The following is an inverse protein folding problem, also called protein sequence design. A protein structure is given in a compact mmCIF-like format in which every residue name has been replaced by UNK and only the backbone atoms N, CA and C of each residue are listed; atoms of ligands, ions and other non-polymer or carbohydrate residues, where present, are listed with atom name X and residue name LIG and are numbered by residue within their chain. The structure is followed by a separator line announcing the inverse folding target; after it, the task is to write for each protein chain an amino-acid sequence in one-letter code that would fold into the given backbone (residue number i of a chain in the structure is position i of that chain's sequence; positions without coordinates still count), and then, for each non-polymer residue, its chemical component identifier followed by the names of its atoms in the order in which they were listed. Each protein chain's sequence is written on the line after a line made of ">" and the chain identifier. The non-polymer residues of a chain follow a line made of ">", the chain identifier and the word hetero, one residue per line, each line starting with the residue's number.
data_IF_747874998250
#
_entry.id   IF_747874998250
#
_cell.length_a   1.000
_cell.length_b   1.000
_cell.length_c   1.000
_cell.angle_alpha   90.00
_cell.angle_beta   90.00
_cell.angle_gamma   90.00
#
_symmetry.space_group_name_H-M   'P 1'
#
loop_
_entity.id
_entity.type
_entity.pdbx_description
1 polymer ?
#
# COMPACT_ATOMS: atom_id res chain seq x y z
N UNK A 1 56.01 31.61 4.32
CA UNK A 1 55.18 31.24 5.52
C UNK A 1 53.98 31.73 4.68
N UNK A 2 53.07 30.82 3.95
CA UNK A 2 53.27 29.36 4.03
C UNK A 2 52.04 29.20 2.71
N UNK A 3 52.72 27.97 2.27
CA UNK A 3 52.30 26.54 2.26
C UNK A 3 50.92 26.61 2.03
N UNK A 4 50.31 26.22 0.53
CA UNK A 4 49.98 25.22 -0.36
C UNK A 4 48.73 24.62 0.71
N UNK A 5 48.00 24.09 -0.20
CA UNK A 5 47.14 23.11 0.57
C UNK A 5 45.65 23.38 1.58
N UNK A 6 44.52 23.55 1.02
CA UNK A 6 43.53 22.67 0.83
C UNK A 6 42.62 22.87 1.97
N UNK A 7 41.13 22.55 1.65
CA UNK A 7 39.92 22.37 2.42
C UNK A 7 39.60 23.35 3.60
N UNK A 8 38.14 23.56 3.42
CA UNK A 8 36.97 23.50 2.44
C UNK A 8 35.81 24.38 2.31
N UNK A 9 35.37 24.00 1.48
CA UNK A 9 34.04 24.56 1.62
C UNK A 9 32.75 24.50 2.47
N UNK A 10 32.89 24.86 3.61
CA UNK A 10 31.47 24.81 4.15
C UNK A 10 31.03 25.93 5.01
N UNK A 11 30.05 26.85 4.93
CA UNK A 11 29.24 27.72 6.06
C UNK A 11 28.48 28.82 5.30
N UNK A 12 27.25 28.91 5.62
CA UNK A 12 26.37 30.44 4.99
C UNK A 12 26.04 30.60 3.75
N UNK A 13 24.75 30.72 4.00
CA UNK A 13 23.49 31.89 4.00
C UNK A 13 22.00 31.21 4.13
N UNK A 14 22.07 31.88 5.20
CA UNK A 14 20.29 31.24 5.59
C UNK A 14 19.19 32.16 4.50
N UNK A 15 18.15 31.75 3.97
CA UNK A 15 16.83 32.02 3.80
C UNK A 15 16.63 32.94 3.72
N UNK A 16 15.95 34.04 3.10
CA UNK A 16 14.83 34.12 2.75
C UNK A 16 13.86 34.18 1.32
N UNK A 17 13.15 34.01 0.59
CA UNK A 17 12.36 33.14 -0.86
C UNK A 17 11.05 33.34 -0.43
N UNK A 18 10.27 33.85 0.09
CA UNK A 18 9.34 33.62 0.55
C UNK A 18 8.36 35.29 0.27
N UNK A 19 7.51 35.17 -0.76
CA UNK A 19 7.34 36.77 -1.11
C UNK A 19 7.41 37.19 -2.48
N UNK A 20 7.11 36.38 -3.43
CA UNK A 20 6.58 36.90 -4.72
C UNK A 20 5.78 35.33 -5.94
N UNK A 21 4.24 34.63 -5.16
CA UNK A 21 3.38 33.74 -5.61
C UNK A 21 2.42 33.92 -4.81
N UNK A 22 2.20 34.98 -4.87
CA UNK A 22 0.81 35.13 -3.85
C UNK A 22 -0.49 35.90 -5.18
N UNK A 23 -0.15 35.78 -6.76
CA UNK A 23 -0.74 36.16 -7.18
C UNK A 23 -0.99 34.95 -8.84
N UNK A 24 -1.80 34.36 -8.61
CA UNK A 24 -3.11 33.32 -9.56
C UNK A 24 -3.96 32.86 -8.46
N UNK A 25 -4.13 32.95 -7.95
CA UNK A 25 -5.50 31.99 -7.15
C UNK A 25 -6.72 32.29 -8.25
N UNK A 26 -6.93 32.26 -9.77
CA UNK A 26 -7.48 32.30 -10.38
C UNK A 26 -8.82 31.32 -9.89
N UNK A 27 -9.81 31.46 -9.76
CA UNK A 27 -11.44 31.62 -9.57
C UNK A 27 -11.64 30.68 -10.51
N UNK A 28 -11.44 29.50 -11.06
CA UNK A 28 -11.86 28.57 -12.31
C UNK A 28 -12.63 27.86 -11.20
N UNK A 29 -14.21 28.24 -12.15
CA UNK A 29 -15.46 27.31 -11.66
C UNK A 29 -14.90 26.31 -12.73
N UNK A 30 -15.16 24.85 -11.76
CA UNK A 30 -14.59 24.05 -12.36
C UNK A 30 -15.79 23.59 -13.34
N UNK A 31 -15.78 23.93 -14.71
CA UNK A 31 -17.16 23.45 -16.08
C UNK A 31 -16.73 22.01 -15.30
N UNK A 32 -17.95 21.31 -14.47
CA UNK A 32 -17.75 19.67 -14.54
C UNK A 32 -18.30 19.33 -16.13
N UNK A 33 -17.40 18.77 -16.50
CA UNK A 33 -17.67 18.05 -18.03
C UNK A 33 -18.24 16.44 -17.59
N UNK A 34 -19.41 16.58 -17.97
CA UNK A 34 -20.31 15.08 -18.33
C UNK A 34 -19.64 13.97 -18.50
N UNK A 35 -18.66 13.95 -19.48
CA UNK A 35 -17.64 12.60 -19.27
C UNK A 35 -16.75 12.59 -18.16
N UNK A 36 -15.82 13.92 -17.22
CA UNK A 36 -15.11 13.46 -16.23
C UNK A 36 -16.44 12.73 -15.04
N UNK A 37 -17.65 13.58 -14.95
CA UNK A 37 -18.42 12.48 -13.92
C UNK A 37 -18.63 11.05 -14.61
N UNK A 38 -19.12 10.73 -15.51
CA UNK A 38 -18.81 9.58 -16.30
C UNK A 38 -17.56 8.72 -15.82
N UNK A 39 -16.33 9.43 -16.09
CA UNK A 39 -15.29 8.78 -16.02
C UNK A 39 -14.99 8.21 -14.47
N UNK A 40 -15.41 9.28 -13.83
CA UNK A 40 -15.30 8.89 -11.48
C UNK A 40 -16.15 7.78 -11.04
N UNK A 41 -17.64 7.74 -11.65
CA UNK A 41 -18.35 6.92 -11.68
C UNK A 41 -17.95 5.14 -12.18
N UNK A 42 -17.59 5.25 -13.41
CA UNK A 42 -17.37 4.51 -14.03
C UNK A 42 -15.31 3.71 -13.08
N UNK A 43 -14.26 4.50 -12.73
CA UNK A 43 -13.63 4.46 -11.45
C UNK A 43 -14.04 3.72 -10.64
N UNK A 44 -15.10 4.62 -9.80
CA UNK A 44 -15.37 4.49 -8.46
C UNK A 44 -16.06 2.33 -8.63
N UNK A 45 -17.18 2.52 -9.32
CA UNK A 45 -17.91 1.27 -9.87
C UNK A 45 -16.50 0.09 -10.21
N UNK A 46 -15.88 0.32 -10.99
CA UNK A 46 -15.20 -0.49 -11.49
C UNK A 46 -14.12 -1.32 -10.63
N UNK A 47 -13.18 -0.29 -10.14
CA UNK A 47 -11.69 -0.15 -9.30
C UNK A 47 -11.82 -0.22 -7.45
N UNK A 48 -12.03 1.14 -7.55
CA UNK A 48 -12.42 1.45 -6.17
C UNK A 48 -13.12 0.63 -5.55
N UNK A 49 -14.13 0.52 -5.36
CA UNK A 49 -15.31 -0.15 -4.87
C UNK A 49 -15.01 -1.55 -4.16
N UNK A 50 -14.51 -2.55 -5.56
CA UNK A 50 -14.20 -3.90 -5.48
C UNK A 50 -12.94 -4.00 -4.40
N UNK A 51 -11.64 -3.01 -4.87
CA UNK A 51 -10.73 -3.05 -4.08
C UNK A 51 -11.15 -3.08 -2.97
N UNK A 52 -11.92 -2.11 -2.10
CA UNK A 52 -11.78 -1.85 -0.80
C UNK A 52 -12.69 -2.79 -0.83
N UNK A 53 -13.96 -3.66 -0.87
CA UNK A 53 -14.41 -4.58 -0.22
C UNK A 53 -14.06 -5.84 -0.19
N UNK A 54 -12.95 -6.45 -1.36
CA UNK A 54 -12.21 -7.31 -0.83
C UNK A 54 -10.91 -7.32 0.20
N UNK A 55 -10.61 -5.76 0.79
CA UNK A 55 -10.25 -5.75 1.58
C UNK A 55 -11.03 -5.49 3.19
N UNK A 56 -12.33 -5.08 3.09
CA UNK A 56 -13.07 -5.17 4.13
C UNK A 56 -13.38 -6.73 4.40
N UNK A 57 -14.24 -7.17 3.21
CA UNK A 57 -14.95 -8.65 3.84
C UNK A 57 -14.15 -9.62 4.57
N UNK A 58 -12.52 -9.70 4.01
CA UNK A 58 -11.65 -10.88 4.86
C UNK A 58 -11.71 -10.41 6.60
N UNK A 59 -12.09 -8.97 7.07
CA UNK A 59 -12.59 -9.25 8.66
C UNK A 59 -13.63 -9.96 8.93
N UNK A 60 -15.00 -10.19 8.56
CA UNK A 60 -15.85 -10.88 8.81
C UNK A 60 -15.79 -12.15 8.53
N UNK A 61 -14.69 -12.82 7.88
CA UNK A 61 -14.47 -14.56 7.97
C UNK A 61 -13.60 -14.75 9.25
N UNK A 62 -13.05 -13.67 9.87
CA UNK A 62 -11.80 -13.98 10.86
C UNK A 62 -12.17 -15.44 11.25
N UNK A 63 -13.32 -15.54 11.72
CA UNK A 63 -13.49 -16.62 12.58
C UNK A 63 -13.27 -17.87 11.58
N UNK A 64 -13.70 -18.40 10.71
CA UNK A 64 -13.25 -18.79 9.71
C UNK A 64 -11.93 -19.16 9.59
N UNK A 65 -10.91 -18.05 9.27
CA UNK A 65 -9.51 -18.51 9.08
C UNK A 65 -8.87 -18.77 10.01
N UNK A 66 -9.51 -18.65 11.60
CA UNK A 66 -9.10 -18.62 12.96
C UNK A 66 -9.20 -20.07 13.14
N UNK A 67 -10.49 -20.66 12.75
CA UNK A 67 -10.66 -22.35 12.63
C UNK A 67 -9.82 -23.15 12.14
N UNK A 68 -9.59 -22.36 10.49
CA UNK A 68 -8.93 -23.35 9.31
C UNK A 68 -7.43 -23.59 9.93
N UNK A 69 -6.86 -22.53 10.47
CA UNK A 69 -5.56 -22.16 10.86
C UNK A 69 -4.98 -23.18 12.19
N UNK A 70 -6.14 -23.18 13.43
CA UNK A 70 -6.01 -24.26 13.96
C UNK A 70 -5.95 -25.62 13.36
N UNK A 71 -6.37 -25.92 12.70
CA UNK A 71 -7.06 -27.27 11.63
C UNK A 71 -5.48 -27.22 11.23
N UNK A 72 -4.65 -26.34 10.59
CA UNK A 72 -3.62 -27.06 10.01
C UNK A 72 -2.43 -27.21 10.97
N UNK A 73 -2.49 -26.46 12.43
CA UNK A 73 -1.36 -26.41 12.75
C UNK A 73 -1.67 -27.70 13.94
N UNK A 74 -2.84 -28.18 13.97
CA UNK A 74 -3.23 -29.44 14.75
C UNK A 74 -2.63 -30.75 13.63
N UNK A 75 -2.56 -30.78 12.31
CA UNK A 75 -2.06 -31.51 11.28
C UNK A 75 -0.80 -31.53 11.62
N UNK A 76 -0.04 -30.44 11.32
CA UNK A 76 1.24 -29.77 11.33
C UNK A 76 1.75 -30.54 12.59
N UNK A 77 1.40 -30.02 13.77
CA UNK A 77 2.23 -29.99 14.77
C UNK A 77 1.78 -30.89 16.28
N UNK A 78 0.68 -31.54 15.79
CA UNK A 78 -0.05 -32.66 16.90
C UNK A 78 -0.66 -31.89 18.00
N UNK A 79 -0.51 -30.46 17.97
CA UNK A 79 -0.66 -29.53 19.16
C UNK A 79 -2.10 -28.87 19.33
N UNK A 80 -2.28 -28.71 20.32
CA UNK A 80 -3.80 -27.89 20.50
C UNK A 80 -3.80 -26.12 20.29
N UNK A 81 -3.77 -25.48 19.49
CA UNK A 81 -3.35 -24.31 20.18
C UNK A 81 -4.57 -24.00 20.65
N UNK A 82 -3.97 -22.99 22.13
CA UNK A 82 -5.14 -22.18 23.25
C UNK A 82 -5.63 -20.96 22.28
N UNK A 83 -6.83 -20.46 22.82
CA UNK A 83 -7.56 -19.23 22.14
C UNK A 83 -6.42 -18.01 22.50
N UNK A 84 -5.45 -17.75 23.35
CA UNK A 84 -4.51 -16.59 23.11
C UNK A 84 -3.70 -17.05 21.93
N UNK A 85 -2.97 -18.20 22.10
CA UNK A 85 -2.15 -18.44 20.95
C UNK A 85 -2.69 -17.90 19.31
N UNK A 86 -3.69 -18.37 19.23
CA UNK A 86 -4.92 -18.17 18.34
C UNK A 86 -4.74 -16.82 17.98
N UNK A 87 -5.65 -15.99 18.83
CA UNK A 87 -5.31 -14.38 19.02
C UNK A 87 -4.03 -13.75 18.80
N UNK A 88 -2.96 -14.10 18.76
CA UNK A 88 -1.92 -13.82 18.88
C UNK A 88 -1.36 -13.90 17.43
N UNK A 89 -1.15 -15.31 16.90
CA UNK A 89 -1.24 -15.61 15.29
C UNK A 89 -2.35 -14.94 14.57
N UNK A 90 -3.31 -13.84 14.92
CA UNK A 90 -4.29 -13.28 14.33
C UNK A 90 -3.47 -12.29 13.96
N UNK A 91 -3.39 -11.57 15.17
CA UNK A 91 -2.59 -10.08 15.34
C UNK A 91 -1.36 -9.92 14.66
N UNK A 92 -0.76 -10.53 14.56
CA UNK A 92 0.84 -11.14 13.84
C UNK A 92 0.36 -10.57 11.91
N UNK A 93 -0.88 -11.80 11.35
CA UNK A 93 -0.94 -11.54 10.27
C UNK A 93 -1.65 -10.68 9.74
N UNK A 94 -2.57 -9.39 11.28
CA UNK A 94 -2.87 -8.26 10.68
C UNK A 94 -1.56 -7.25 10.81
N UNK A 95 -1.40 -6.96 11.65
CA UNK A 95 0.33 -6.56 11.66
C UNK A 95 1.44 -6.50 10.54
N UNK A 96 1.35 -7.71 9.88
CA UNK A 96 2.27 -7.67 8.42
C UNK A 96 1.65 -7.05 7.42
N UNK A 97 0.15 -6.83 7.57
CA UNK A 97 0.03 -6.54 6.28
C UNK A 97 -0.30 -5.03 6.71
N UNK A 98 -0.13 -4.06 7.79
CA UNK A 98 0.48 -2.75 7.97
C UNK A 98 1.43 -2.84 7.76
N UNK A 99 2.69 -3.76 8.20
CA UNK A 99 3.92 -3.17 7.80
C UNK A 99 4.19 -2.98 6.16
N UNK A 100 3.80 -4.10 5.12
CA UNK A 100 3.46 -4.30 4.30
C UNK A 100 3.54 -3.57 3.65
N UNK A 101 1.96 -2.57 3.85
CA UNK A 101 1.28 -1.28 3.50
C UNK A 101 2.57 0.26 4.28
N UNK A 102 2.56 0.07 4.72
CA UNK A 102 3.93 1.22 5.32
C UNK A 102 5.07 1.18 4.65
N UNK A 103 5.67 -0.29 4.13
CA UNK A 103 6.95 -0.27 2.98
C UNK A 103 6.63 -0.16 1.62
N UNK A 104 5.27 -0.56 1.42
CA UNK A 104 4.87 -0.23 -0.20
C UNK A 104 4.44 1.61 -0.49
N UNK A 105 3.73 2.10 0.46
CA UNK A 105 3.51 3.39 1.06
C UNK A 105 5.18 4.41 0.60
N UNK A 106 5.91 3.85 1.19
CA UNK A 106 7.43 4.54 1.03
C UNK A 106 7.93 4.12 -0.54
N UNK A 107 8.07 2.60 -0.71
CA UNK A 107 8.12 2.82 -1.77
C UNK A 107 7.46 3.06 -3.19
N UNK A 108 6.00 3.19 -2.88
CA UNK A 108 5.09 3.67 -3.74
C UNK A 108 5.78 5.04 -4.44
N UNK A 109 6.39 5.91 -4.37
CA UNK A 109 6.78 7.20 -4.61
C UNK A 109 7.95 7.29 -5.44
N UNK A 110 9.19 6.39 -5.43
CA UNK A 110 10.10 6.67 -5.94
C UNK A 110 9.62 5.62 -7.41
N UNK A 111 8.74 4.62 -7.48
CA UNK A 111 8.34 3.96 -8.19
C UNK A 111 7.29 4.55 -9.54
N UNK A 112 6.54 5.48 -8.89
CA UNK A 112 5.53 6.35 -9.41
C UNK A 112 6.55 6.82 -10.52
N UNK A 113 7.50 7.91 -9.76
CA UNK A 113 8.64 8.81 -10.62
C UNK A 113 8.99 8.18 -11.78
N UNK A 114 9.63 6.44 -11.42
CA UNK A 114 10.39 6.21 -12.64
C UNK A 114 10.05 5.26 -13.77
N UNK A 115 8.49 4.67 -13.05
CA UNK A 115 7.58 3.88 -14.22
C UNK A 115 6.61 4.78 -14.91
N UNK A 116 6.44 5.58 -14.48
CA UNK A 116 5.08 7.08 -15.04
C UNK A 116 3.74 6.25 -14.15
N UNK A 117 2.55 7.09 -14.26
CA UNK A 117 1.45 6.86 -13.40
C UNK A 117 0.69 5.96 -14.06
N UNK A 118 0.54 5.46 -15.25
CA UNK A 118 -0.12 4.70 -15.92
C UNK A 118 0.72 3.15 -15.54
N UNK A 119 2.01 3.05 -16.22
CA UNK A 119 2.31 1.90 -15.36
C UNK A 119 2.18 1.34 -14.45
N UNK A 120 2.05 2.22 -13.42
CA UNK A 120 2.41 2.04 -11.94
C UNK A 120 0.70 1.60 -11.08
N UNK A 121 0.36 2.32 -12.03
CA UNK A 121 -1.17 0.76 -11.35
C UNK A 121 -1.73 -0.12 -12.31
N UNK A 122 -1.21 -0.49 -13.69
CA UNK A 122 -1.06 -1.60 -13.87
C UNK A 122 -0.35 -2.75 -13.31
N UNK A 123 0.93 -2.37 -12.94
CA UNK A 123 1.91 -3.20 -11.56
C UNK A 123 1.08 -3.83 -10.79
N UNK A 124 0.17 -2.50 -10.21
CA UNK A 124 -0.25 -2.67 -8.54
C UNK A 124 -1.45 -3.60 -9.14
N UNK A 125 -2.35 -3.75 -10.17
CA UNK A 125 -3.19 -4.63 -10.60
C UNK A 125 -3.10 -6.02 -10.86
N UNK A 126 -1.55 -6.15 -11.22
CA UNK A 126 -1.16 -7.74 -11.58
C UNK A 126 -0.86 -7.94 -10.11
N UNK A 127 0.47 -7.22 -9.12
CA UNK A 127 0.46 -7.53 -7.38
C UNK A 127 -0.78 -8.17 -6.66
N UNK A 128 -2.12 -7.15 -6.89
CA UNK A 128 -3.50 -8.14 -6.20
C UNK A 128 -3.77 -9.00 -6.95
N UNK A 129 -3.77 -9.06 -8.16
CA UNK A 129 -3.42 -11.05 -8.89
C UNK A 129 -3.02 -11.93 -8.29
N UNK A 130 -1.74 -11.23 -8.01
CA UNK A 130 -0.61 -12.21 -7.53
C UNK A 130 -0.86 -12.30 -6.00
N UNK A 131 -1.35 -11.95 -5.50
CA UNK A 131 -1.77 -11.70 -4.20
C UNK A 131 -3.13 -12.69 -3.68
N UNK A 132 -3.92 -12.85 -4.72
CA UNK A 132 -5.09 -13.42 -4.47
C UNK A 132 -5.21 -14.65 -5.17
N UNK A 133 -4.17 -14.88 -5.86
CA UNK A 133 -3.86 -16.11 -6.01
C UNK A 133 -3.04 -17.08 -5.47
N UNK A 134 -2.04 -16.44 -4.49
CA UNK A 134 -1.18 -17.05 -3.18
C UNK A 134 -2.59 -17.02 -1.90
N UNK A 135 -3.32 -16.36 -1.92
CA UNK A 135 -4.04 -16.33 -1.14
C UNK A 135 -5.18 -18.03 -1.19
N UNK A 136 -5.53 -17.91 -2.52
CA UNK A 136 -6.31 -19.05 -3.23
C UNK A 136 -5.71 -19.93 -2.54
N UNK A 137 -4.19 -20.26 -3.49
CA UNK A 137 -3.51 -21.39 -3.07
C UNK A 137 -3.16 -21.61 -1.78
N UNK A 138 -2.84 -20.73 -0.60
CA UNK A 138 -2.94 -21.05 0.55
C UNK A 138 -3.95 -22.31 1.32
N UNK A 139 -5.24 -22.03 0.89
CA UNK A 139 -6.21 -23.08 1.53
C UNK A 139 -6.26 -24.44 0.70
N UNK A 140 -5.84 -23.81 -0.42
CA UNK A 140 -5.32 -25.52 -1.28
C UNK A 140 -4.44 -26.55 -0.75
N UNK A 141 -3.01 -25.44 -0.51
CA UNK A 141 -1.84 -26.62 0.00
C UNK A 141 -1.85 -26.07 1.88
N UNK A 142 -2.89 -25.89 2.56
CA UNK A 142 -2.58 -25.96 4.12
C UNK A 142 -1.73 -25.12 4.53
N UNK A 143 -1.04 -24.31 3.75
CA UNK A 143 -0.02 -23.33 4.59
C UNK A 143 -0.20 -22.10 5.28
N UNK A 144 0.42 -22.05 6.43
CA UNK A 144 0.22 -20.89 6.96
C UNK A 144 1.11 -19.94 6.92
N UNK A 145 2.49 -20.53 6.06
CA UNK A 145 3.84 -19.62 5.53
C UNK A 145 2.94 -18.79 4.70
N UNK A 146 2.46 -19.16 3.05
CA UNK A 146 1.62 -18.69 2.34
C UNK A 146 0.47 -17.84 2.43
N UNK A 147 -0.11 -17.91 3.81
CA UNK A 147 -0.91 -16.79 3.98
C UNK A 147 -0.18 -15.82 4.51
N UNK A 148 0.97 -16.34 5.96
CA UNK A 148 1.58 -14.75 6.18
C UNK A 148 2.52 -13.72 4.93
N UNK A 149 2.46 -14.62 3.36
CA UNK A 149 2.94 -14.00 2.29
C UNK A 149 2.30 -13.21 1.45
N UNK A 150 0.98 -14.02 0.91
CA UNK A 150 0.10 -12.74 0.80
C UNK A 150 -0.50 -12.10 1.63
N UNK A 151 -0.61 -12.08 2.87
CA UNK A 151 -1.07 -10.88 3.57
C UNK A 151 -0.01 -9.77 2.99
N UNK A 152 1.23 -10.12 3.40
CA UNK A 152 2.64 -8.99 3.03
C UNK A 152 2.23 -8.67 1.87
N UNK A 153 2.09 -8.95 0.61
CA UNK A 153 2.17 -8.48 -0.76
C UNK A 153 0.74 -7.84 -0.92
N UNK A 154 -0.39 -8.61 -0.28
CA UNK A 154 -1.54 -7.42 -0.09
C UNK A 154 -1.55 -6.22 0.27
N UNK A 155 -0.86 -6.07 1.43
CA UNK A 155 -0.36 -4.62 2.23
C UNK A 155 0.49 -3.83 1.30
N UNK A 156 1.19 -4.20 0.30
CA UNK A 156 2.01 -3.65 -0.36
C UNK A 156 1.60 -2.74 -1.00
N UNK A 157 0.80 -4.07 -2.00
CA UNK A 157 0.02 -3.09 -3.21
C UNK A 157 -1.38 -2.05 -3.01
N UNK A 158 -1.73 -2.25 -1.27
CA UNK A 158 -2.39 -1.70 -0.96
C UNK A 158 -1.84 -0.39 -0.74
N UNK A 159 -0.57 -0.11 0.27
CA UNK A 159 0.29 1.03 0.48
C UNK A 159 0.45 1.75 -1.39
N UNK A 160 0.72 1.28 -2.66
CA UNK A 160 1.18 1.88 -3.38
C UNK A 160 0.04 1.99 -3.86
N UNK A 161 -0.98 2.11 -4.08
CA UNK A 161 -2.42 2.35 -4.89
C UNK A 161 -2.58 4.22 -3.94
N UNK A 162 -2.59 3.84 -2.29
CA UNK A 162 -2.69 5.35 -1.68
C UNK A 162 -1.76 6.29 -1.84
N UNK A 163 -0.36 5.96 -2.22
CA UNK A 163 0.83 6.74 -2.82
C UNK A 163 0.41 7.17 -3.84
N UNK A 164 0.65 6.74 -4.92
CA UNK A 164 0.19 7.17 -5.66
C UNK A 164 -1.01 8.09 -6.20
N UNK A 165 -2.02 7.87 -5.40
CA UNK A 165 -3.55 9.01 -5.38
C UNK A 165 -2.91 10.27 -4.84
N UNK A 166 -2.33 10.19 -3.53
CA UNK A 166 -1.67 11.20 -2.39
C UNK A 166 -0.64 12.20 -3.26
N UNK A 167 0.17 11.42 -4.46
CA UNK A 167 1.47 12.31 -4.77
C UNK A 167 0.94 13.73 -5.59
N UNK A 168 -0.32 13.34 -6.13
CA UNK A 168 -0.93 14.45 -7.01
C UNK A 168 -1.23 15.52 -6.17
N UNK A 169 -0.79 15.71 -4.37
CA UNK A 169 -1.11 17.09 -3.93
C UNK A 169 0.43 17.53 -3.39
N UNK A 170 1.19 17.07 -4.04
CA UNK A 170 2.84 17.60 -3.47
C UNK A 170 3.90 18.69 -4.51
N UNK A 171 3.33 18.94 -5.69
CA UNK A 171 4.35 20.16 -6.35
C UNK A 171 3.14 20.56 -6.78
N UNK A 172 3.22 21.48 -6.19
CA UNK A 172 2.82 23.22 -5.95
C UNK A 172 4.00 23.81 -5.18
#
# INVERSE_FOLDING_TARGET
>A
MAEKTLIQQESECTVPSVIISENVESHVKPRVTRWMVVSVVTTMLGSCLPAGYCIGVINTPQEIIRSWVKSVILEKYNSELSLTQEVSLWSVIVAIFVAGATIGSSFGAGLADRIGRRASLLVNHWLCICSALLLMCCKMMGSVEMLIIGRFTSGICSGQRKCVCFYHRGTY
#
